data_IF_702247256553
#
_entry.id   IF_702247256553
#
_cell.length_a   1.000
_cell.length_b   1.000
_cell.length_c   1.000
_cell.angle_alpha   90.00
_cell.angle_beta   90.00
_cell.angle_gamma   90.00
#
_symmetry.space_group_name_H-M   'P 1'
#
loop_
_entity.id
_entity.type
_entity.pdbx_description
1 polymer ?
#
# COMPACT_ATOMS: atom_id res chain seq x y z
N UNK A 1 -8.57 -21.85 17.10
CA UNK A 1 -8.09 -20.44 16.30
C UNK A 1 -8.72 -20.92 15.08
N UNK A 2 -8.83 -19.91 14.53
CA UNK A 2 -10.05 -20.00 12.90
C UNK A 2 -8.31 -19.88 12.27
N UNK A 3 -8.42 -20.25 11.25
CA UNK A 3 -7.33 -20.85 10.15
C UNK A 3 -7.41 -19.38 9.20
N UNK A 4 -8.33 -19.14 9.27
CA UNK A 4 -8.94 -18.10 7.89
C UNK A 4 -9.92 -16.42 8.83
N UNK A 5 -9.45 -15.61 7.99
CA UNK A 5 -10.13 -14.65 9.02
C UNK A 5 -12.13 -14.58 8.72
N UNK A 6 -12.61 -13.87 9.25
CA UNK A 6 -13.93 -13.76 9.37
C UNK A 6 -14.32 -12.40 8.86
N UNK A 7 -14.85 -12.11 7.18
CA UNK A 7 -15.66 -11.77 7.23
C UNK A 7 -17.00 -11.07 7.05
N UNK A 8 -17.45 -11.52 8.07
CA UNK A 8 -18.66 -11.44 8.05
C UNK A 8 -19.48 -10.06 8.72
N UNK A 9 -18.35 -9.89 9.37
CA UNK A 9 -18.06 -8.18 9.97
C UNK A 9 -18.65 -7.01 9.51
N UNK A 10 -18.53 -7.50 7.80
CA UNK A 10 -18.69 -6.38 6.57
C UNK A 10 -19.87 -6.92 5.96
N UNK A 11 -19.81 -8.29 5.63
CA UNK A 11 -21.15 -8.85 5.07
C UNK A 11 -21.09 -10.42 4.77
N UNK A 12 -21.90 -11.00 4.44
CA UNK A 12 -22.16 -12.59 5.03
C UNK A 12 -21.73 -13.19 3.05
N UNK A 13 -22.29 -12.62 2.18
CA UNK A 13 -21.85 -12.76 0.64
C UNK A 13 -22.09 -12.19 -0.16
N UNK A 14 -21.93 -12.16 -1.30
CA UNK A 14 -22.44 -11.15 -2.19
C UNK A 14 -23.52 -10.94 -2.84
N UNK A 15 -24.60 -11.66 -1.96
CA UNK A 15 -26.33 -11.50 -2.20
C UNK A 15 -26.82 -11.32 -1.00
N UNK A 16 -25.90 -10.74 0.10
CA UNK A 16 -26.43 -10.60 1.22
C UNK A 16 -27.28 -8.82 0.95
N UNK A 17 -28.38 -8.74 1.13
CA UNK A 17 -29.14 -7.75 0.92
C UNK A 17 -28.33 -6.44 1.30
N UNK A 18 -27.67 -6.17 2.70
CA UNK A 18 -27.43 -5.21 3.15
C UNK A 18 -25.84 -4.83 1.86
N UNK A 19 -25.35 -5.73 1.44
CA UNK A 19 -24.33 -5.54 0.23
C UNK A 19 -24.89 -4.39 -1.04
N UNK A 20 -26.63 -5.30 -1.16
CA UNK A 20 -26.90 -4.40 -2.15
C UNK A 20 -27.64 -3.08 -1.73
N UNK A 21 -28.25 -2.78 -0.70
CA UNK A 21 -28.10 -1.64 -0.05
C UNK A 21 -26.68 -0.80 -0.15
N UNK A 22 -25.93 -0.94 0.35
CA UNK A 22 -24.91 -0.06 0.08
C UNK A 22 -24.52 0.46 -1.42
N UNK A 23 -24.11 -0.62 -2.16
CA UNK A 23 -24.22 -0.33 -3.26
C UNK A 23 -24.99 0.93 -4.20
N UNK A 24 -26.14 0.58 -3.60
CA UNK A 24 -27.36 1.70 -4.21
C UNK A 24 -27.17 3.03 -3.48
N UNK A 25 -26.87 3.08 -1.87
CA UNK A 25 -26.31 4.45 -0.91
C UNK A 25 -24.98 4.60 -2.26
N UNK A 26 -24.01 4.27 -2.23
CA UNK A 26 -23.01 4.81 -2.68
C UNK A 26 -23.31 5.05 -3.81
N UNK A 27 -24.04 4.93 -4.98
CA UNK A 27 -24.56 5.74 -6.46
C UNK A 27 -25.62 6.69 -5.59
N UNK A 28 -25.92 7.14 -4.44
CA UNK A 28 -26.60 8.48 -4.12
C UNK A 28 -25.75 9.29 -3.17
N UNK A 29 -24.66 8.63 -3.03
CA UNK A 29 -23.51 9.34 -2.20
C UNK A 29 -22.49 9.94 -3.50
N UNK A 30 -22.61 9.65 -4.51
CA UNK A 30 -21.66 10.16 -5.55
C UNK A 30 -22.77 11.01 -6.26
N UNK A 31 -24.21 11.07 -6.68
CA UNK A 31 -25.08 11.79 -6.38
C UNK A 31 -24.88 13.42 -5.91
N UNK A 32 -24.68 12.96 -4.79
CA UNK A 32 -24.40 13.98 -3.75
C UNK A 32 -23.54 14.71 -3.78
N UNK A 33 -21.92 14.28 -4.32
CA UNK A 33 -20.82 15.01 -4.46
C UNK A 33 -21.03 15.49 -6.04
N UNK A 34 -21.85 15.23 -7.06
CA UNK A 34 -22.15 15.35 -8.33
C UNK A 34 -22.61 16.99 -7.94
N UNK A 35 -23.96 16.94 -7.24
CA UNK A 35 -24.68 18.49 -7.16
C UNK A 35 -24.05 19.04 -6.13
N UNK A 36 -22.60 18.75 -5.20
CA UNK A 36 -22.13 19.62 -3.97
C UNK A 36 -21.16 20.42 -5.28
N UNK A 37 -20.45 19.31 -6.18
CA UNK A 37 -20.05 20.47 -7.15
C UNK A 37 -20.61 21.34 -8.17
N UNK A 38 -21.73 21.07 -8.57
CA UNK A 38 -22.38 22.26 -9.20
C UNK A 38 -22.71 23.41 -8.31
N UNK A 39 -23.09 23.18 -7.43
CA UNK A 39 -23.09 24.21 -6.25
C UNK A 39 -21.71 24.92 -5.70
N UNK A 40 -20.98 24.41 -5.90
CA UNK A 40 -20.01 24.43 -4.94
C UNK A 40 -19.24 26.22 -5.47
N UNK A 41 -19.49 26.92 -6.52
CA UNK A 41 -19.23 28.17 -6.74
C UNK A 41 -20.29 28.91 -6.66
N UNK A 42 -21.46 28.77 -5.75
CA UNK A 42 -22.30 29.47 -5.23
C UNK A 42 -22.71 29.59 -3.28
N UNK A 43 -21.71 28.66 -2.94
CA UNK A 43 -22.08 28.29 -1.45
C UNK A 43 -21.07 29.19 -0.74
N UNK A 44 -21.48 29.85 0.31
CA UNK A 44 -20.77 30.23 1.05
C UNK A 44 -19.49 28.65 1.72
N UNK A 45 -17.85 30.11 1.98
CA UNK A 45 -17.24 29.10 2.26
C UNK A 45 -17.29 27.80 3.48
N UNK A 46 -17.70 28.71 4.38
CA UNK A 46 -18.36 27.48 5.83
C UNK A 46 -18.97 26.64 5.55
N UNK A 47 -20.29 26.44 4.30
CA UNK A 47 -21.26 26.11 3.99
C UNK A 47 -20.27 24.36 2.83
N UNK A 48 -19.68 25.14 1.96
CA UNK A 48 -19.10 24.30 1.03
C UNK A 48 -18.16 23.70 1.70
N UNK A 49 -17.63 23.99 3.02
CA UNK A 49 -16.46 22.76 3.88
C UNK A 49 -17.31 21.95 4.19
N UNK A 50 -18.38 22.30 5.11
CA UNK A 50 -19.27 21.50 6.21
C UNK A 50 -19.86 20.19 5.52
N UNK A 51 -20.15 20.51 3.67
CA UNK A 51 -21.12 20.04 3.12
C UNK A 51 -19.70 19.13 2.58
N UNK A 52 -18.85 19.43 2.11
CA UNK A 52 -17.93 18.50 1.53
C UNK A 52 -16.96 17.87 2.71
N UNK A 53 -17.14 17.83 3.91
CA UNK A 53 -16.68 17.22 4.47
C UNK A 53 -17.64 15.66 5.06
N UNK A 54 -19.09 16.20 5.15
CA UNK A 54 -20.09 15.38 5.08
C UNK A 54 -20.43 13.91 4.08
N UNK A 55 -20.11 14.48 3.17
CA UNK A 55 -19.92 14.04 1.45
C UNK A 55 -19.22 13.00 1.27
N UNK A 56 -18.00 13.54 1.85
CA UNK A 56 -16.29 12.67 1.59
C UNK A 56 -16.79 11.93 2.58
N UNK A 57 -17.35 11.97 3.95
CA UNK A 57 -17.24 10.74 4.64
C UNK A 57 -18.05 9.73 4.29
N UNK A 58 -19.68 10.17 4.38
CA UNK A 58 -20.19 9.41 3.27
C UNK A 58 -19.81 8.29 1.85
N UNK A 59 -19.27 8.82 1.18
CA UNK A 59 -18.85 8.39 0.15
C UNK A 59 -18.04 7.30 0.19
N UNK A 60 -16.80 7.93 1.59
CA UNK A 60 -15.37 6.84 1.52
C UNK A 60 -16.10 5.89 2.28
N UNK A 61 -16.98 6.15 3.07
CA UNK A 61 -17.28 4.87 4.13
C UNK A 61 -18.22 4.07 3.22
N UNK A 62 -18.60 4.13 2.40
CA UNK A 62 -19.77 2.97 1.55
C UNK A 62 -18.42 2.59 0.30
N UNK A 63 -17.73 3.50 -0.31
CA UNK A 63 -17.44 2.92 -1.10
C UNK A 63 -15.99 1.81 -0.48
N UNK A 64 -15.13 2.25 0.59
CA UNK A 64 -14.09 1.72 1.23
C UNK A 64 -14.47 -0.03 1.93
N UNK A 65 -16.01 0.31 2.67
CA UNK A 65 -16.50 -1.13 3.05
C UNK A 65 -16.73 -2.01 1.89
N UNK A 66 -17.25 -1.42 0.26
CA UNK A 66 -17.39 -2.38 -0.35
C UNK A 66 -16.54 -3.13 -0.99
N UNK A 67 -15.61 -2.33 -1.20
CA UNK A 67 -14.23 -2.81 -1.90
C UNK A 67 -13.32 -3.60 -1.10
N UNK A 68 -13.17 -3.14 -0.07
CA UNK A 68 -12.64 -4.11 1.11
C UNK A 68 -12.92 -5.27 0.91
N UNK A 69 -14.29 -5.59 1.03
CA UNK A 69 -14.70 -6.92 0.96
C UNK A 69 -14.82 -7.41 -0.02
N UNK A 70 -14.96 -7.08 -1.49
CA UNK A 70 -14.87 -7.58 -2.74
C UNK A 70 -13.68 -7.79 -2.76
N UNK A 71 -12.11 -7.34 -2.40
CA UNK A 71 -10.61 -7.33 -2.66
C UNK A 71 -10.12 -8.28 -1.65
N UNK A 72 -10.80 -8.51 -0.05
CA UNK A 72 -10.40 -9.47 0.80
C UNK A 72 -11.26 -10.52 0.18
N UNK A 73 -12.36 -10.59 -0.50
CA UNK A 73 -12.34 -12.31 -1.00
C UNK A 73 -11.52 -12.45 -2.22
N UNK A 74 -11.66 -11.30 -2.86
CA UNK A 74 -10.25 -11.81 -3.93
C UNK A 74 -9.29 -12.26 -3.67
N UNK A 75 -8.79 -11.68 -2.64
CA UNK A 75 -7.09 -12.28 -2.44
C UNK A 75 -7.29 -13.39 -1.44
N UNK A 76 -8.45 -13.82 -1.24
CA UNK A 76 -8.43 -15.07 -0.70
C UNK A 76 -8.21 -16.37 -1.35
N UNK A 77 -9.23 -15.66 -2.70
CA UNK A 77 -9.41 -16.61 -3.75
C UNK A 77 -9.30 -16.05 -4.85
N UNK A 78 -8.04 -15.89 -6.27
CA UNK A 78 -7.87 -15.29 -7.38
C UNK A 78 -9.04 -15.94 -7.59
N UNK A 79 -9.16 -16.63 -8.05
CA UNK A 79 -10.16 -18.10 -9.25
C UNK A 79 -11.38 -17.51 -8.84
N UNK A 80 -11.80 -16.46 -7.75
CA UNK A 80 -12.95 -15.98 -7.36
C UNK A 80 -14.00 -14.96 -7.98
N UNK A 81 -14.18 -15.41 -9.52
CA UNK A 81 -14.97 -14.07 -10.67
C UNK A 81 -15.64 -13.54 -9.95
N UNK A 82 -16.28 -13.59 -8.94
CA UNK A 82 -17.34 -12.76 -8.55
C UNK A 82 -17.32 -11.86 -7.89
N UNK A 83 -16.19 -12.07 -7.13
CA UNK A 83 -15.25 -11.20 -5.83
C UNK A 83 -14.13 -9.88 -7.48
N UNK A 84 -13.46 -10.79 -8.17
CA UNK A 84 -12.75 -9.88 -9.13
C UNK A 84 -13.87 -8.93 -9.76
N UNK A 85 -14.92 -9.03 -10.58
CA UNK A 85 -16.05 -8.57 -11.31
C UNK A 85 -16.33 -7.11 -10.36
N UNK A 86 -16.86 -7.65 -8.66
CA UNK A 86 -16.91 -6.93 -8.09
C UNK A 86 -16.18 -5.89 -7.63
N UNK A 87 -14.69 -5.87 -7.60
CA UNK A 87 -13.97 -5.17 -7.10
C UNK A 87 -14.23 -4.15 -8.29
N UNK A 88 -14.47 -4.64 -9.91
CA UNK A 88 -14.25 -4.08 -10.84
C UNK A 88 -15.40 -2.61 -10.88
N UNK A 89 -16.38 -2.98 -10.22
CA UNK A 89 -17.87 -2.40 -10.24
C UNK A 89 -17.38 -1.29 -9.03
N UNK A 90 -16.70 -1.62 -8.48
CA UNK A 90 -16.98 -0.51 -7.00
C UNK A 90 -15.68 0.22 -7.76
N UNK A 91 -14.98 -0.01 -8.27
CA UNK A 91 -13.19 0.69 -8.66
C UNK A 91 -14.59 1.82 -10.16
N UNK A 92 -15.18 1.18 -10.69
CA UNK A 92 -15.96 2.00 -12.07
C UNK A 92 -17.16 3.14 -11.60
N UNK A 93 -17.89 2.99 -10.41
CA UNK A 93 -18.72 3.58 -9.83
C UNK A 93 -17.63 4.72 -9.24
N UNK A 94 -16.80 4.37 -8.36
CA UNK A 94 -16.17 5.22 -7.78
C UNK A 94 -15.41 6.42 -8.45
N UNK A 95 -14.87 6.04 -10.19
CA UNK A 95 -14.23 7.09 -10.95
C UNK A 95 -15.01 7.75 -11.27
N UNK A 96 -16.40 7.57 -11.49
CA UNK A 96 -17.59 8.95 -11.27
C UNK A 96 -17.81 9.88 -10.47
N UNK A 97 -17.06 10.24 -8.98
CA UNK A 97 -16.88 11.25 -8.45
C UNK A 97 -16.09 11.68 -8.43
N UNK A 98 -14.31 11.10 -9.03
CA UNK A 98 -13.15 12.11 -9.37
C UNK A 98 -13.65 13.50 -9.74
N UNK A 99 -14.04 13.67 -10.81
CA UNK A 99 -14.44 14.86 -11.44
C UNK A 99 -14.60 15.82 -10.66
N UNK A 100 -15.87 15.37 -10.18
CA UNK A 100 -16.44 16.52 -8.97
C UNK A 100 -16.01 16.47 -7.91
N UNK A 101 -15.36 15.67 -7.33
CA UNK A 101 -14.38 15.46 -5.92
C UNK A 101 -13.26 17.01 -6.35
N UNK A 102 -12.30 16.67 -7.24
CA UNK A 102 -11.82 17.73 -8.21
C UNK A 102 -12.64 18.92 -7.96
N UNK A 103 -13.42 19.46 -8.81
CA UNK A 103 -13.62 20.75 -8.67
C UNK A 103 -14.19 20.94 -7.38
N UNK A 104 -14.90 20.29 -6.38
CA UNK A 104 -15.13 20.91 -4.90
C UNK A 104 -13.85 21.04 -4.40
N UNK A 105 -12.81 20.67 -4.69
CA UNK A 105 -11.26 20.92 -4.10
C UNK A 105 -11.10 22.09 -4.41
N UNK A 106 -11.11 22.47 -6.08
CA UNK A 106 -11.15 23.97 -6.28
C UNK A 106 -11.44 24.94 -5.71
N UNK A 107 -13.27 24.74 -5.63
CA UNK A 107 -13.74 25.36 -5.03
C UNK A 107 -12.88 25.84 -3.39
N UNK A 108 -12.69 24.51 -2.68
CA UNK A 108 -12.07 24.61 -1.48
C UNK A 108 -10.82 25.44 -1.48
N UNK A 109 -10.28 25.18 -2.31
CA UNK A 109 -8.60 26.07 -2.63
C UNK A 109 -9.07 27.37 -2.81
N UNK A 110 -10.26 27.77 -3.41
CA UNK A 110 -10.35 28.95 -3.87
C UNK A 110 -10.45 29.93 -2.78
N UNK A 111 -10.69 29.25 -1.18
CA UNK A 111 -11.03 30.33 -0.31
C UNK A 111 -10.04 31.27 0.30
N UNK A 112 -8.74 30.31 -0.39
CA UNK A 112 -7.69 30.77 0.11
C UNK A 112 -8.02 30.79 1.97
N UNK A 113 -5.85 30.84 2.42
CA UNK A 113 -5.70 30.19 3.67
C UNK A 113 -5.79 31.07 4.54
N UNK A 114 -6.33 32.66 4.60
CA UNK A 114 -6.13 33.48 5.58
C UNK A 114 -7.69 32.89 6.05
N UNK A 115 -8.74 32.96 5.41
CA UNK A 115 -10.45 32.26 5.36
C UNK A 115 -10.23 31.17 5.81
N UNK A 116 -9.90 30.24 5.55
CA UNK A 116 -9.47 28.80 6.14
C UNK A 116 -9.40 28.32 6.99
N UNK A 117 -7.98 29.00 7.19
CA UNK A 117 -7.94 29.16 9.08
C UNK A 117 -9.10 29.68 10.04
N UNK A 118 -9.69 31.31 9.97
CA UNK A 118 -10.56 31.62 10.38
C UNK A 118 -11.28 30.63 10.97
N UNK A 119 -12.15 29.65 9.92
CA UNK A 119 -13.45 28.61 9.68
C UNK A 119 -12.78 27.56 10.61
N UNK A 120 -11.48 27.20 10.42
CA UNK A 120 -10.83 26.01 11.33
C UNK A 120 -11.19 26.03 12.59
N UNK A 121 -10.48 27.38 12.93
CA UNK A 121 -10.22 28.35 14.41
C UNK A 121 -11.84 28.24 15.26
N UNK A 122 -12.71 28.72 13.93
CA UNK A 122 -14.13 29.11 14.63
C UNK A 122 -14.98 27.99 14.72
N UNK A 123 -14.52 26.77 14.08
CA UNK A 123 -15.78 25.88 14.01
C UNK A 123 -14.90 24.29 14.70
N UNK A 124 -15.15 23.66 15.84
CA UNK A 124 -14.38 22.41 16.23
C UNK A 124 -14.94 21.66 15.56
N UNK A 125 -15.96 21.18 14.62
CA UNK A 125 -15.93 20.31 13.97
C UNK A 125 -15.33 20.33 12.48
N UNK A 126 -15.09 21.36 11.85
CA UNK A 126 -14.07 21.74 10.94
C UNK A 126 -12.82 21.14 11.45
N UNK A 127 -12.50 21.82 12.54
CA UNK A 127 -10.75 21.16 13.24
C UNK A 127 -10.56 20.09 12.85
N UNK A 128 -11.49 18.79 12.91
CA UNK A 128 -10.94 17.44 12.80
C UNK A 128 -10.47 17.17 11.36
N UNK A 129 -11.00 18.17 10.30
CA UNK A 129 -10.66 18.00 8.72
C UNK A 129 -9.39 18.97 8.79
N UNK A 130 -9.21 19.86 9.39
CA UNK A 130 -7.88 20.32 9.36
C UNK A 130 -6.78 20.08 8.16
N UNK A 131 -6.58 19.19 8.70
CA UNK A 131 -5.33 18.34 7.80
C UNK A 131 -5.40 18.19 6.51
N UNK A 132 -6.68 17.70 5.58
CA UNK A 132 -7.43 17.50 5.02
C UNK A 132 -7.69 19.12 4.21
N UNK A 133 -8.17 19.69 4.75
CA UNK A 133 -8.45 21.15 3.61
C UNK A 133 -6.92 22.08 3.89
N UNK A 134 -6.20 22.00 4.71
CA UNK A 134 -4.55 22.64 4.64
C UNK A 134 -4.22 21.96 3.42
N UNK A 135 -3.98 20.43 3.01
CA UNK A 135 -3.50 19.68 2.19
C UNK A 135 -4.09 20.01 0.36
N UNK A 136 -5.54 20.01 1.11
CA UNK A 136 -6.24 20.93 -0.68
C UNK A 136 -5.06 22.52 -1.07
N UNK A 137 -5.72 23.00 0.17
CA UNK A 137 -4.41 24.55 -0.81
C UNK A 137 -3.09 24.38 -1.08
N UNK A 138 -2.68 23.08 0.00
CA UNK A 138 -1.13 22.70 -0.40
C UNK A 138 -1.13 22.32 -1.51
N UNK A 139 -1.74 21.50 -2.65
CA UNK A 139 -2.10 20.92 -3.40
C UNK A 139 -2.37 21.55 -4.86
N UNK A 140 -3.41 22.57 -4.52
CA UNK A 140 -3.99 23.47 -5.53
C UNK A 140 -2.67 24.16 -6.10
N UNK A 141 -1.54 24.43 -5.77
CA UNK A 141 -0.77 24.90 -6.05
C UNK A 141 0.79 24.93 -7.29
N UNK A 142 0.67 23.24 -7.65
CA UNK A 142 0.95 22.31 -8.13
C UNK A 142 0.04 21.67 -8.95
N UNK A 143 -1.72 22.10 -9.18
CA UNK A 143 -2.33 21.94 -10.19
C UNK A 143 -2.29 22.45 -11.48
N UNK A 144 -2.23 21.52 -12.67
CA UNK A 144 -2.10 22.58 -13.61
C UNK A 144 -3.34 22.64 -13.79
N UNK A 145 -4.00 23.40 -15.52
CA UNK A 145 -5.04 23.87 -15.92
C UNK A 145 -5.96 22.28 -16.24
N UNK A 146 -7.68 21.80 -16.41
CA UNK A 146 -8.46 21.25 -16.28
C UNK A 146 -7.67 20.50 -17.61
N UNK A 147 -7.37 21.17 -18.96
CA UNK A 147 -7.43 20.58 -20.01
C UNK A 147 -5.69 20.13 -20.11
N UNK A 148 -4.78 20.57 -19.02
CA UNK A 148 -3.09 19.99 -19.18
C UNK A 148 -3.81 18.68 -18.47
N UNK A 149 -4.49 18.81 -17.29
CA UNK A 149 -4.54 17.08 -16.40
C UNK A 149 -4.86 16.70 -17.02
N UNK A 150 -6.11 16.62 -18.00
CA UNK A 150 -6.93 15.81 -18.88
C UNK A 150 -5.78 15.38 -19.74
N UNK A 151 -5.06 16.08 -20.71
CA UNK A 151 -4.50 15.30 -21.83
C UNK A 151 -2.83 14.68 -20.95
N UNK A 152 -2.41 15.06 -20.08
CA UNK A 152 -1.65 14.12 -18.75
C UNK A 152 -1.79 12.86 -18.93
N UNK A 153 -3.43 12.65 -18.16
CA UNK A 153 -4.20 11.61 -17.68
C UNK A 153 -3.85 10.59 -19.32
N UNK A 154 -4.56 11.47 -20.72
CA UNK A 154 -4.15 10.53 -21.88
C UNK A 154 -3.33 10.15 -22.23
N UNK A 155 -2.24 11.05 -22.22
CA UNK A 155 -0.19 10.42 -23.10
C UNK A 155 -0.25 9.55 -21.81
N UNK A 156 -0.70 9.28 -20.07
CA UNK A 156 -0.32 8.36 -19.70
C UNK A 156 -0.67 6.86 -19.75
N UNK A 157 -1.75 6.73 -20.59
CA UNK A 157 -2.26 5.37 -21.03
C UNK A 157 -1.12 5.07 -22.00
N UNK A 158 -0.23 5.34 -23.06
CA UNK A 158 0.44 5.10 -23.93
C UNK A 158 2.33 5.89 -23.31
N UNK A 159 2.46 6.47 -22.26
CA UNK A 159 3.26 6.70 -21.74
C UNK A 159 4.12 5.89 -20.49
N UNK A 160 3.74 6.58 -19.08
CA UNK A 160 3.88 5.89 -17.94
C UNK A 160 3.40 4.44 -17.96
N UNK A 161 1.94 4.51 -17.66
CA UNK A 161 1.24 2.90 -17.60
C UNK A 161 2.15 1.93 -18.88
N UNK A 162 2.17 2.76 -20.36
CA UNK A 162 2.46 1.41 -20.74
C UNK A 162 3.88 1.04 -20.51
N UNK A 163 5.02 1.88 -20.21
CA UNK A 163 6.10 1.27 -19.71
C UNK A 163 6.35 0.47 -18.52
N UNK A 164 5.51 1.05 -17.49
CA UNK A 164 5.19 -0.26 -16.47
C UNK A 164 4.53 -1.49 -17.16
N UNK A 165 4.13 -1.41 -17.60
CA UNK A 165 2.93 -2.78 -18.12
C UNK A 165 4.10 -3.56 -18.92
N UNK A 166 4.83 -2.73 -19.68
CA UNK A 166 6.10 -3.65 -20.71
C UNK A 166 6.59 -4.16 -19.59
N UNK A 167 7.19 -3.23 -18.62
CA UNK A 167 8.28 -4.34 -17.34
C UNK A 167 8.04 -5.63 -17.05
N UNK A 168 6.50 -5.11 -15.97
CA UNK A 168 5.61 -6.00 -16.18
C UNK A 168 5.74 -7.61 -16.63
N UNK A 169 5.04 -7.23 -18.00
CA UNK A 169 5.54 -8.18 -18.78
C UNK A 169 6.61 -8.99 -19.16
N UNK A 170 7.54 -8.32 -19.30
CA UNK A 170 8.92 -8.87 -19.85
C UNK A 170 9.69 -9.66 -18.29
N UNK A 171 9.21 -8.95 -16.96
CA UNK A 171 9.63 -9.78 -15.97
C UNK A 171 8.66 -10.68 -15.38
N UNK A 172 7.42 -10.84 -15.91
CA UNK A 172 6.74 -12.08 -15.31
C UNK A 172 6.67 -13.20 -16.43
N UNK A 173 7.19 -12.90 -17.90
CA UNK A 173 7.48 -13.72 -18.89
C UNK A 173 8.95 -13.93 -18.55
N UNK A 174 9.89 -13.61 -18.28
CA UNK A 174 10.97 -14.35 -18.37
C UNK A 174 10.94 -15.59 -17.69
N UNK A 175 12.39 -16.45 -18.45
CA UNK A 175 12.20 -17.80 -18.25
C UNK A 175 13.55 -17.70 -18.04
N UNK A 176 13.85 -18.90 -16.43
CA UNK A 176 15.76 -18.80 -16.51
C UNK A 176 15.70 -20.00 -16.83
N UNK A 177 16.92 -20.21 -16.98
CA UNK A 177 17.62 -21.27 -16.91
C UNK A 177 17.95 -21.58 -16.13
N UNK A 178 17.81 -22.62 -15.00
CA UNK A 178 18.55 -22.86 -14.13
C UNK A 178 18.64 -24.65 -13.81
N UNK A 179 19.86 -25.19 -13.92
CA UNK A 179 20.32 -26.28 -14.36
C UNK A 179 20.20 -27.25 -15.18
N UNK A 180 19.89 -26.86 -16.06
CA UNK A 180 18.85 -27.28 -17.54
C UNK A 180 17.17 -27.32 -17.63
N UNK A 181 16.72 -27.66 -16.45
CA UNK A 181 15.88 -26.77 -16.36
C UNK A 181 14.71 -24.97 -16.17
N UNK A 182 13.99 -25.38 -17.24
CA UNK A 182 13.23 -23.65 -16.98
C UNK A 182 12.35 -23.27 -15.74
N UNK A 183 12.58 -22.41 -15.01
CA UNK A 183 11.73 -21.67 -13.91
C UNK A 183 11.65 -20.74 -13.60
N UNK A 184 10.70 -20.18 -13.50
CA UNK A 184 10.31 -18.33 -12.74
C UNK A 184 11.57 -17.95 -12.44
N UNK A 185 11.28 -16.46 -12.75
CA UNK A 185 12.01 -15.26 -12.01
C UNK A 185 11.96 -15.57 -10.73
N UNK A 186 10.70 -16.03 -9.81
CA UNK A 186 10.24 -15.86 -8.53
C UNK A 186 11.33 -17.17 -8.00
N UNK A 187 10.64 -18.35 -8.71
CA UNK A 187 11.45 -19.45 -8.20
C UNK A 187 13.29 -19.29 -7.77
N UNK A 188 13.98 -18.92 -9.17
CA UNK A 188 15.41 -18.75 -8.99
C UNK A 188 15.67 -17.87 -7.62
N UNK A 189 14.32 -17.03 -7.81
CA UNK A 189 14.67 -15.86 -6.55
C UNK A 189 14.76 -16.36 -5.23
N UNK A 190 14.20 -17.24 -4.96
CA UNK A 190 13.75 -17.93 -3.58
C UNK A 190 15.20 -18.96 -3.43
N UNK A 191 15.65 -19.84 -4.42
CA UNK A 191 17.07 -20.46 -4.27
C UNK A 191 17.88 -19.07 -3.21
N UNK A 192 18.04 -18.13 -3.09
CA UNK A 192 18.70 -17.30 -2.40
C UNK A 192 18.98 -17.79 -1.05
N UNK A 193 17.86 -17.46 -0.63
CA UNK A 193 18.05 -18.59 0.54
C UNK A 193 17.98 -20.65 0.88
N UNK A 194 18.88 -21.30 -0.05
CA UNK A 194 19.10 -22.12 0.37
C UNK A 194 20.08 -22.36 1.08
N UNK A 195 20.50 -23.49 1.98
CA UNK A 195 21.26 -23.70 2.69
C UNK A 195 22.29 -23.73 1.99
N UNK A 196 22.50 -24.28 0.53
CA UNK A 196 23.93 -24.91 -0.36
C UNK A 196 24.25 -23.80 -1.13
N UNK A 197 24.96 -23.50 -0.76
CA UNK A 197 25.99 -22.02 -1.22
C UNK A 197 26.14 -22.57 -2.84
N UNK A 198 26.71 -23.58 -3.41
CA UNK A 198 26.06 -24.33 -4.72
C UNK A 198 24.77 -23.46 -5.64
N UNK A 199 24.13 -23.93 -4.89
CA UNK A 199 22.41 -23.38 -5.22
C UNK A 199 22.65 -22.18 -5.61
N UNK A 200 22.69 -21.37 -4.43
CA UNK A 200 22.42 -19.99 -4.35
C UNK A 200 23.02 -19.18 -5.34
N UNK A 201 24.28 -19.63 -5.57
CA UNK A 201 25.30 -19.15 -6.79
C UNK A 201 24.68 -19.24 -8.39
N UNK A 202 24.26 -21.15 -8.73
CA UNK A 202 24.55 -21.21 -9.33
C UNK A 202 22.83 -20.75 -9.69
N UNK A 203 22.39 -20.52 -8.57
CA UNK A 203 21.01 -19.47 -9.09
C UNK A 203 21.18 -18.13 -9.41
N UNK A 204 22.12 -17.14 -8.67
CA UNK A 204 21.84 -15.92 -9.09
C UNK A 204 22.83 -16.04 -10.50
N UNK A 205 23.46 -16.65 -11.02
CA UNK A 205 24.54 -16.86 -12.46
C UNK A 205 23.12 -16.75 -13.25
N UNK A 206 22.45 -17.63 -12.71
CA UNK A 206 20.94 -17.96 -13.86
C UNK A 206 20.06 -16.81 -14.14
N UNK A 207 19.81 -16.04 -12.69
CA UNK A 207 18.82 -15.19 -12.27
C UNK A 207 19.75 -13.73 -13.32
N UNK A 208 21.09 -13.95 -12.84
CA UNK A 208 21.87 -12.69 -13.93
C UNK A 208 21.77 -12.49 -15.52
N UNK A 209 21.78 -13.83 -16.21
CA UNK A 209 21.52 -14.45 -17.20
C UNK A 209 20.35 -13.87 -17.72
N UNK A 210 19.10 -14.21 -17.14
CA UNK A 210 17.70 -13.63 -17.65
C UNK A 210 17.50 -12.64 -18.02
N UNK A 211 18.19 -11.83 -17.25
CA UNK A 211 17.79 -9.89 -17.93
C UNK A 211 18.82 -9.63 -18.79
N UNK A 212 19.67 -10.61 -19.27
CA UNK A 212 20.27 -9.66 -20.76
C UNK A 212 19.00 -9.39 -21.77
N UNK A 213 18.60 -10.97 -22.24
CA UNK A 213 17.32 -10.26 -23.21
C UNK A 213 16.65 -8.99 -23.20
N UNK A 214 16.02 -8.92 -22.18
CA UNK A 214 15.38 -7.40 -21.56
C UNK A 214 15.55 -6.27 -21.11
N UNK A 215 17.03 -6.42 -20.79
CA UNK A 215 17.86 -5.02 -20.05
C UNK A 215 17.80 -4.22 -20.83
N UNK A 216 17.39 -3.87 -22.37
CA UNK A 216 17.51 -2.58 -23.21
C UNK A 216 15.92 -2.08 -23.40
N UNK A 217 14.58 -2.82 -23.35
CA UNK A 217 13.93 -2.71 -22.96
C UNK A 217 13.03 -2.25 -21.79
N UNK A 218 13.77 -2.56 -20.24
CA UNK A 218 13.61 -2.59 -19.25
C UNK A 218 14.33 -0.98 -19.24
N UNK A 219 15.78 -0.82 -19.89
CA UNK A 219 16.08 0.63 -19.68
C UNK A 219 15.49 1.83 -20.36
N UNK A 220 14.84 1.39 -21.27
CA UNK A 220 14.44 2.59 -21.93
C UNK A 220 12.86 2.63 -21.48
N UNK A 221 12.10 1.66 -20.85
CA UNK A 221 11.44 1.93 -19.95
C UNK A 221 11.45 3.13 -18.77
N UNK A 222 12.71 2.56 -18.24
CA UNK A 222 13.33 3.54 -16.89
C UNK A 222 13.39 4.96 -17.56
N UNK A 223 14.51 4.96 -18.43
CA UNK A 223 14.62 6.19 -19.13
C UNK A 223 13.33 7.37 -19.50
N UNK A 224 12.43 6.67 -20.04
CA UNK A 224 10.94 6.92 -20.57
C UNK A 224 9.93 7.92 -19.09
N UNK A 225 10.15 6.77 -18.49
CA UNK A 225 9.69 7.34 -16.71
C UNK A 225 10.32 8.15 -16.52
N UNK A 226 11.52 8.24 -16.05
CA UNK A 226 12.08 9.30 -15.53
C UNK A 226 12.27 10.73 -16.26
N UNK A 227 12.00 10.90 -17.31
CA UNK A 227 11.87 11.68 -18.21
C UNK A 227 10.76 12.32 -18.29
N UNK A 228 9.52 11.77 -18.09
CA UNK A 228 8.23 11.76 -18.07
C UNK A 228 8.13 12.48 -16.49
N UNK A 229 8.48 11.98 -15.17
CA UNK A 229 8.57 12.58 -14.58
C UNK A 229 9.12 14.50 -13.86
N UNK A 230 10.68 14.08 -14.86
CA UNK A 230 11.30 15.61 -14.69
C UNK A 230 10.37 16.42 -15.42
N UNK A 231 9.57 16.35 -16.59
CA UNK A 231 8.85 17.28 -17.52
C UNK A 231 7.53 17.36 -16.63
N UNK A 232 6.74 16.43 -16.20
CA UNK A 232 6.14 17.07 -15.51
C UNK A 232 5.83 17.52 -14.09
N UNK A 233 7.15 17.51 -13.80
CA UNK A 233 7.53 17.87 -12.24
C UNK A 233 8.06 19.19 -12.63
N UNK A 234 8.48 19.66 -13.46
CA UNK A 234 9.16 21.14 -14.09
C UNK A 234 7.68 21.94 -14.38
N UNK A 235 6.61 21.21 -15.35
CA UNK A 235 5.68 21.80 -15.56
C UNK A 235 4.75 21.91 -14.32
N UNK A 236 4.24 21.30 -13.35
CA UNK A 236 4.03 21.45 -12.13
C UNK A 236 4.47 22.94 -11.13
N UNK A 237 5.50 22.93 -11.50
CA UNK A 237 6.21 23.90 -10.57
C UNK A 237 6.99 23.62 -9.61
N UNK A 238 7.36 22.27 -9.57
CA UNK A 238 8.23 21.91 -8.80
C UNK A 238 9.80 22.09 -8.84
N UNK A 239 10.44 21.97 -7.65
CA UNK A 239 11.84 22.79 -7.99
C UNK A 239 12.44 21.62 -8.36
N UNK A 240 11.76 19.89 -8.26
CA UNK A 240 12.73 18.31 -8.49
C UNK A 240 12.11 17.47 -7.96
N UNK A 241 12.44 16.50 -9.16
CA UNK A 241 11.25 15.54 -8.73
C UNK A 241 10.94 14.85 -6.88
N UNK A 242 12.47 15.31 -6.44
CA UNK A 242 12.15 15.04 -4.87
C UNK A 242 11.89 16.04 -4.46
N UNK A 243 11.56 16.76 -4.27
CA UNK A 243 10.79 18.00 -3.73
C UNK A 243 9.18 17.49 -4.22
N UNK A 244 9.21 16.89 -5.17
CA UNK A 244 7.28 16.38 -5.86
C UNK A 244 7.24 15.01 -5.32
N UNK A 245 8.58 14.21 -4.58
CA UNK A 245 8.11 13.11 -4.00
C UNK A 245 8.10 13.14 -2.41
N UNK A 246 8.42 14.21 -1.90
CA UNK A 246 8.66 15.10 -0.68
C UNK A 246 7.21 15.46 -0.16
N UNK A 247 6.69 16.06 -0.92
CA UNK A 247 5.41 16.58 -1.41
C UNK A 247 4.23 15.59 -1.59
N UNK A 248 4.70 14.36 -2.08
CA UNK A 248 3.69 13.42 -2.10
C UNK A 248 3.36 12.55 -1.07
N UNK A 249 4.60 12.56 -0.38
CA UNK A 249 4.52 11.49 0.89
C UNK A 249 4.09 12.62 1.98
N UNK A 250 3.97 13.54 2.31
CA UNK A 250 3.88 14.37 2.93
C UNK A 250 4.68 14.73 4.20
N UNK A 251 6.61 14.26 3.69
CA UNK A 251 7.35 14.28 3.95
C UNK A 251 8.43 15.74 4.29
N UNK A 252 8.92 16.23 5.53
CA UNK A 252 9.65 17.39 5.27
C UNK A 252 11.12 17.48 5.00
N UNK A 253 11.73 17.56 4.12
CA UNK A 253 13.45 17.72 3.84
C UNK A 253 14.14 17.40 4.52
N UNK A 254 13.79 18.40 5.83
CA UNK A 254 14.61 17.97 6.94
C UNK A 254 14.40 16.63 7.83
N UNK A 255 13.52 15.73 7.52
CA UNK A 255 12.80 14.50 7.97
C UNK A 255 14.26 13.63 7.08
N UNK A 256 13.89 13.81 5.71
CA UNK A 256 14.85 12.82 5.01
C UNK A 256 15.99 13.08 5.50
N UNK A 257 16.60 14.27 4.98
CA UNK A 257 17.92 14.60 6.03
C UNK A 257 18.52 14.24 6.76
N UNK A 258 17.73 13.85 8.27
CA UNK A 258 17.87 13.33 9.32
C UNK A 258 17.90 11.65 9.01
N UNK A 259 17.15 11.47 8.36
CA UNK A 259 17.13 9.94 8.10
C UNK A 259 17.93 9.02 7.33
N UNK A 260 18.38 10.26 6.18
CA UNK A 260 19.57 9.42 5.14
C UNK A 260 20.92 9.70 6.36
N UNK A 261 20.98 10.55 7.05
CA UNK A 261 22.52 10.94 8.35
C UNK A 261 22.37 9.90 9.27
N UNK A 262 21.41 9.46 9.34
CA UNK A 262 21.09 8.67 10.45
C UNK A 262 21.54 7.16 10.05
N UNK A 263 20.79 6.90 8.55
CA UNK A 263 22.13 5.89 7.67
C UNK A 263 23.41 5.80 7.76
N UNK A 264 24.04 6.49 7.42
CA UNK A 264 25.35 7.33 6.91
C UNK A 264 25.96 6.94 8.33
N UNK A 265 25.73 7.36 9.24
CA UNK A 265 26.33 7.25 10.51
C UNK A 265 26.37 5.39 11.05
N UNK A 266 25.07 4.86 10.56
CA UNK A 266 24.77 3.63 11.29
C UNK A 266 25.48 2.80 10.22
N UNK A 267 25.81 2.91 8.84
CA UNK A 267 26.12 2.15 7.93
C UNK A 267 27.70 1.22 8.24
N UNK A 268 28.55 1.89 8.75
CA UNK A 268 29.85 1.12 9.37
C UNK A 268 29.76 -0.06 10.06
N UNK A 269 28.34 -0.24 10.87
CA UNK A 269 27.76 -0.96 11.45
C UNK A 269 27.20 -2.34 10.62
N UNK A 270 26.13 -2.19 9.60
CA UNK A 270 26.10 -3.24 8.55
C UNK A 270 27.52 -3.27 7.93
N UNK A 271 28.43 -2.90 7.59
CA UNK A 271 29.62 -3.36 7.09
C UNK A 271 30.80 -4.52 7.87
N UNK A 272 30.53 -3.63 9.08
CA UNK A 272 30.94 -4.93 10.38
C UNK A 272 30.39 -6.36 9.92
N UNK A 273 28.66 -6.17 10.20
CA UNK A 273 28.02 -7.62 9.95
C UNK A 273 28.39 -7.71 8.94
N UNK A 274 28.30 -7.56 7.38
CA UNK A 274 28.76 -8.07 6.48
C UNK A 274 30.13 -8.73 6.26
N UNK A 275 31.37 -8.36 6.63
CA UNK A 275 32.36 -8.45 6.66
C UNK A 275 32.55 -9.96 7.59
N UNK A 276 31.75 -10.01 8.82
CA UNK A 276 31.55 -11.18 9.96
C UNK A 276 30.82 -11.92 9.45
N UNK A 277 29.95 -11.93 8.45
CA UNK A 277 28.73 -12.96 7.98
C UNK A 277 30.21 -13.54 6.67
N UNK A 278 30.14 -12.51 5.71
CA UNK A 278 31.32 -13.30 5.03
C UNK A 278 32.62 -14.36 5.48
N UNK A 279 33.15 -13.47 6.71
CA UNK A 279 34.19 -14.90 7.38
C UNK A 279 33.54 -15.98 7.77
N UNK A 280 32.45 -15.78 8.06
CA UNK A 280 31.77 -17.25 8.56
C UNK A 280 31.51 -17.99 7.64
N UNK A 281 31.19 -17.42 6.52
CA UNK A 281 30.95 -18.40 5.10
C UNK A 281 31.86 -18.83 4.20
N UNK A 282 33.32 -18.57 4.51
CA UNK A 282 34.56 -18.13 3.98
C UNK A 282 35.24 -17.34 2.97
N UNK A 283 34.30 -16.31 3.17
CA UNK A 283 35.07 -15.17 2.10
C UNK A 283 35.74 -14.48 2.59
N UNK A 284 36.82 -14.19 2.47
CA UNK A 284 38.37 -13.32 2.98
C UNK A 284 37.88 -11.84 2.46
N UNK A 285 37.52 -11.85 1.18
CA UNK A 285 37.77 -10.56 0.26
C UNK A 285 36.11 -9.62 0.39
N UNK A 286 35.43 -9.84 1.54
CA UNK A 286 33.70 -9.65 1.10
C UNK A 286 32.54 -10.29 1.53
N UNK A 287 31.34 -10.04 1.66
CA UNK A 287 30.26 -11.13 1.30
C UNK A 287 29.69 -10.68 -0.33
N UNK A 288 30.08 -12.08 -0.92
CA UNK A 288 29.60 -11.73 -2.48
C UNK A 288 27.84 -11.89 -2.38
N UNK A 289 27.41 -11.20 -3.27
CA UNK A 289 25.63 -11.05 -3.49
C UNK A 289 24.89 -12.00 -3.22
N UNK A 290 25.52 -13.02 -4.00
CA UNK A 290 24.71 -14.74 -3.70
C UNK A 290 24.34 -14.88 -2.58
N UNK A 291 25.67 -14.55 -1.81
CA UNK A 291 25.29 -14.98 0.17
C UNK A 291 24.30 -14.16 0.74
N UNK A 292 23.96 -13.13 0.18
CA UNK A 292 23.50 -12.10 1.12
C UNK A 292 22.36 -13.05 2.11
N UNK A 293 21.44 -13.39 1.16
CA UNK A 293 20.38 -14.06 2.01
C UNK A 293 20.78 -15.50 2.52
N UNK A 294 21.85 -15.82 3.06
CA UNK A 294 22.68 -17.33 3.31
C UNK A 294 21.85 -17.56 4.50
N UNK A 295 21.77 -18.46 5.12
CA UNK A 295 20.80 -18.62 6.32
C UNK A 295 22.42 -18.73 7.37
N UNK A 296 22.32 -18.63 8.18
CA UNK A 296 23.25 -18.48 9.40
C UNK A 296 23.34 -19.57 10.47
N UNK A 297 23.19 -20.61 10.56
CA UNK A 297 23.57 -21.57 11.42
C UNK A 297 22.24 -22.52 11.39
N UNK A 298 21.46 -23.63 11.68
CA UNK A 298 20.13 -24.53 11.51
C UNK A 298 19.32 -24.55 12.58
N UNK A 299 18.41 -24.18 11.77
CA UNK A 299 17.39 -24.72 12.64
C UNK A 299 15.82 -25.76 12.11
N UNK A 300 15.79 -26.85 12.54
CA UNK A 300 14.49 -27.69 11.94
C UNK A 300 13.10 -27.25 12.92
N UNK A 301 13.22 -26.04 13.51
CA UNK A 301 12.21 -25.55 14.15
C UNK A 301 11.10 -25.46 13.50
N UNK A 302 9.46 -26.00 13.67
CA UNK A 302 8.38 -25.34 13.01
C UNK A 302 7.62 -24.92 14.07
N UNK A 303 7.13 -23.93 13.83
CA UNK A 303 5.97 -22.79 14.44
C UNK A 303 4.76 -23.09 13.99
N UNK A 304 3.80 -23.50 15.63
CA UNK A 304 1.94 -23.28 15.18
C UNK A 304 1.93 -21.84 15.10
N UNK A 305 0.36 -21.62 14.57
CA UNK A 305 0.22 -20.52 14.62
C UNK A 305 -0.25 -20.21 16.41
N UNK A 306 -0.81 -21.22 17.33
CA UNK A 306 -0.44 -20.81 18.48
C UNK A 306 0.70 -20.68 19.18
N UNK A 307 1.99 -21.57 18.97
CA UNK A 307 3.74 -20.80 19.26
C UNK A 307 3.24 -19.22 19.01
N UNK A 308 3.22 -18.73 17.31
CA UNK A 308 3.01 -17.49 17.09
C UNK A 308 2.75 -16.84 17.81
N UNK A 309 1.00 -17.24 17.92
CA UNK A 309 0.23 -16.13 19.11
C UNK A 309 1.25 -16.02 20.05
N UNK A 310 1.42 -16.67 21.10
CA UNK A 310 2.02 -16.95 22.43
C UNK A 310 3.40 -16.17 22.46
N UNK A 311 4.25 -16.53 21.72
CA UNK A 311 5.40 -15.48 21.09
C UNK A 311 5.17 -13.80 21.14
N UNK A 312 4.46 -13.69 20.23
CA UNK A 312 3.95 -12.27 19.95
C UNK A 312 2.86 -11.38 21.10
N UNK A 313 2.65 -12.12 21.75
CA UNK A 313 1.91 -11.90 23.34
C UNK A 313 2.87 -11.29 23.96
N UNK A 314 4.01 -12.37 23.94
CA UNK A 314 5.11 -12.18 24.98
C UNK A 314 5.89 -10.97 24.67
N UNK A 315 6.35 -11.07 23.74
CA UNK A 315 7.34 -9.79 22.85
C UNK A 315 6.16 -8.32 23.40
N UNK A 316 5.18 -8.65 22.86
CA UNK A 316 4.70 -7.01 22.72
C UNK A 316 4.03 -6.59 24.08
N UNK A 317 3.21 -7.84 24.91
CA UNK A 317 3.78 -7.53 26.14
C UNK A 317 4.03 -6.51 26.99
N UNK A 318 5.21 -6.91 26.92
CA UNK A 318 6.87 -6.70 27.44
C UNK A 318 6.89 -5.05 26.82
N UNK A 319 6.45 -4.52 25.69
CA UNK A 319 6.73 -3.40 25.45
C UNK A 319 5.51 -2.33 25.32
N UNK A 320 4.57 -2.68 25.11
CA UNK A 320 3.16 -1.83 24.96
C UNK A 320 1.78 -2.98 25.31
N UNK A 321 0.73 -2.58 26.30
CA UNK A 321 -0.28 -3.17 26.23
C UNK A 321 -0.97 -3.25 25.50
N UNK A 322 -1.80 -1.76 24.91
CA UNK A 322 -2.71 -2.01 23.69
C UNK A 322 -2.21 -2.50 22.78
N UNK A 323 -0.96 -2.56 22.55
CA UNK A 323 -0.25 -3.35 21.01
C UNK A 323 -0.46 -5.13 21.57
N UNK A 324 -0.41 -5.43 22.42
CA UNK A 324 -0.77 -6.61 22.74
C UNK A 324 -2.40 -6.65 23.06
N UNK A 325 -3.09 -6.13 23.63
CA UNK A 325 -4.58 -6.38 23.17
C UNK A 325 -5.17 -6.28 22.19
N UNK A 326 -4.69 -5.77 21.08
CA UNK A 326 -5.04 -5.29 19.79
C UNK A 326 -4.78 -6.62 19.11
N UNK A 327 -3.69 -7.44 19.30
CA UNK A 327 -2.80 -8.72 18.88
C UNK A 327 -3.81 -9.82 19.27
N UNK A 328 -3.98 -9.68 20.66
CA UNK A 328 -5.13 -11.08 21.29
C UNK A 328 -6.30 -11.14 20.36
N UNK A 329 -6.85 -9.88 20.30
CA UNK A 329 -8.05 -9.69 19.83
C UNK A 329 -8.00 -10.16 18.06
N UNK A 330 -6.98 -9.78 17.55
CA UNK A 330 -6.69 -9.97 16.12
C UNK A 330 -6.80 -11.66 15.82
N UNK A 331 -6.19 -12.38 16.47
CA UNK A 331 -6.08 -13.80 16.64
C UNK A 331 -7.55 -14.64 16.83
N UNK A 332 -7.94 -14.09 18.24
CA UNK A 332 -9.68 -14.38 18.72
C UNK A 332 -10.59 -13.86 18.31
N UNK A 333 -10.89 -13.10 17.33
CA UNK A 333 -11.81 -12.19 16.42
C UNK A 333 -11.58 -12.67 14.95
N UNK A 334 -10.41 -13.81 14.64
CA UNK A 334 -10.33 -14.24 13.18
C UNK A 334 -9.83 -13.15 12.72
N UNK A 335 -8.68 -12.22 12.80
CA UNK A 335 -8.24 -11.02 11.63
C UNK A 335 -7.91 -11.51 10.73
N UNK A 336 -6.77 -13.21 10.75
CA UNK A 336 -5.92 -13.72 10.10
C UNK A 336 -6.12 -14.53 9.13
N UNK A 337 -6.12 -14.70 7.93
CA UNK A 337 -5.86 -15.98 7.06
C UNK A 337 -4.34 -16.38 6.65
N UNK A 338 -4.11 -17.12 7.32
CA UNK A 338 -2.78 -17.42 7.75
C UNK A 338 -2.10 -18.79 6.61
N UNK A 339 -2.51 -20.01 6.11
CA UNK A 339 -1.87 -20.65 5.70
C UNK A 339 -2.06 -20.63 3.76
N UNK A 340 -1.05 -20.77 3.47
CA UNK A 340 -0.89 -20.68 1.60
C UNK A 340 -1.73 -21.83 1.28
N UNK A 341 -2.70 -21.35 -0.03
CA UNK A 341 -3.80 -22.68 -0.65
C UNK A 341 -3.72 -22.20 -2.04
N UNK A 342 -4.36 -23.13 -3.16
CA UNK A 342 -4.50 -22.54 -4.09
C UNK A 342 -5.19 -21.27 -4.68
N UNK A 343 -5.15 -20.52 -5.07
CA UNK A 343 -6.23 -19.20 -6.00
C UNK A 343 -5.55 -18.02 -4.29
N UNK A 344 -4.81 -18.42 -3.42
CA UNK A 344 -4.65 -17.18 -2.28
C UNK A 344 -3.19 -16.58 -3.01
N UNK A 345 -4.05 -14.97 -2.63
CA UNK A 345 -2.01 -14.39 -3.07
C UNK A 345 -1.17 -14.11 -2.77
N UNK A 346 -0.30 -14.32 -2.88
CA UNK A 346 1.38 -14.84 -2.50
C UNK A 346 1.65 -13.63 -1.45
N UNK A 347 2.77 -13.47 -0.31
CA UNK A 347 3.06 -12.62 0.21
C UNK A 347 2.64 -12.59 1.24
N UNK A 348 2.51 -11.32 2.26
CA UNK A 348 1.35 -10.84 3.45
C UNK A 348 0.88 -9.71 3.10
N UNK A 349 0.21 -9.46 3.69
CA UNK A 349 -0.34 -7.48 3.55
C UNK A 349 -1.41 -7.88 5.11
N UNK A 350 -1.63 -6.09 5.61
CA UNK A 350 -2.77 -5.81 6.38
C UNK A 350 -3.51 -4.83 5.31
N UNK A 351 -4.90 -4.82 5.71
CA UNK A 351 -5.74 -4.12 5.54
C UNK A 351 -6.91 -3.67 6.38
N UNK A 352 -6.90 -2.35 6.67
CA UNK A 352 -8.14 -1.87 7.96
C UNK A 352 -9.34 -2.04 7.60
N UNK A 353 -10.27 -1.98 7.97
CA UNK A 353 -11.52 -2.31 8.37
C UNK A 353 -12.42 -1.26 9.14
N UNK A 354 -12.28 0.05 8.22
CA UNK A 354 -13.11 1.14 9.59
C UNK A 354 -14.20 1.01 9.87
N UNK A 355 -15.06 0.44 8.93
CA UNK A 355 -16.29 0.41 9.20
C UNK A 355 -16.48 -0.53 10.59
N UNK A 356 -15.42 -1.47 10.68
CA UNK A 356 -15.48 -2.71 12.02
C UNK A 356 -14.48 -2.07 13.06
N UNK A 357 -14.12 -1.04 12.89
CA UNK A 357 -12.55 -0.96 13.29
C UNK A 357 -11.68 -1.92 13.94
N UNK A 358 -11.28 -2.45 12.75
CA UNK A 358 -10.40 -4.07 12.83
C UNK A 358 -9.99 -3.89 11.91
N UNK A 359 -9.29 -4.89 11.37
CA UNK A 359 -7.96 -4.99 10.26
C UNK A 359 -7.79 -6.50 9.83
N UNK A 360 -7.44 -6.97 8.59
CA UNK A 360 -7.33 -8.03 8.11
C UNK A 360 -6.13 -8.40 7.69
N UNK A 361 -5.72 -9.44 8.09
CA UNK A 361 -4.38 -9.62 7.60
C UNK A 361 -4.18 -10.91 6.79
N UNK A 362 -3.83 -11.05 5.44
CA UNK A 362 -3.21 -12.06 4.86
C UNK A 362 -1.44 -12.95 5.15
N UNK A 363 -2.10 -14.11 5.30
CA UNK A 363 -0.61 -14.44 5.61
C UNK A 363 -0.19 -15.99 4.63
N UNK A 364 0.85 -16.33 4.27
CA UNK A 364 1.21 -18.00 3.77
C UNK A 364 2.52 -18.27 4.91
N UNK A 365 1.55 -18.85 6.31
CA UNK A 365 2.36 -19.12 6.93
C UNK A 365 3.32 -20.66 6.82
N UNK A 366 4.11 -20.73 6.83
CA UNK A 366 4.59 -22.69 6.67
C UNK A 366 5.43 -22.66 8.08
N UNK A 367 5.23 -21.81 8.76
CA UNK A 367 5.90 -22.51 10.59
C UNK A 367 7.42 -22.14 10.36
N UNK A 368 7.98 -21.05 9.63
CA UNK A 368 9.23 -20.56 10.12
C UNK A 368 8.94 -19.55 10.62
N UNK A 369 10.28 -19.23 11.42
CA UNK A 369 10.64 -18.15 12.49
C UNK A 369 10.03 -16.53 11.52
N UNK A 370 10.80 -16.90 10.17
CA UNK A 370 10.46 -15.67 9.44
C UNK A 370 9.05 -15.29 9.20
N UNK A 371 8.04 -15.97 9.42
CA UNK A 371 6.76 -15.87 9.41
C UNK A 371 6.30 -15.12 10.45
N UNK A 372 6.39 -15.63 11.88
CA UNK A 372 6.72 -14.52 12.77
C UNK A 372 6.48 -13.58 12.62
N UNK A 373 7.82 -13.05 12.02
CA UNK A 373 8.59 -11.49 11.93
C UNK A 373 7.27 -11.19 10.97
N UNK A 374 7.10 -12.01 9.74
CA UNK A 374 5.80 -11.20 8.98
C UNK A 374 5.20 -10.84 9.41
N UNK A 375 4.20 -11.82 10.50
CA UNK A 375 2.75 -11.44 11.32
C UNK A 375 2.89 -10.01 12.18
N UNK A 376 4.13 -9.94 12.65
CA UNK A 376 4.28 -9.08 13.63
C UNK A 376 4.63 -7.32 13.10
N UNK A 377 4.87 -7.81 11.59
CA UNK A 377 4.98 -6.67 10.72
C UNK A 377 3.43 -5.96 10.05
N UNK A 378 2.99 -7.03 9.88
CA UNK A 378 1.22 -7.03 9.49
C UNK A 378 0.39 -6.41 10.70
N UNK A 379 0.73 -7.25 12.07
CA UNK A 379 0.13 -6.74 12.93
C UNK A 379 0.59 -5.12 13.63
N UNK A 380 1.34 -4.64 13.34
CA UNK A 380 1.91 -3.48 13.38
C UNK A 380 1.34 -2.34 12.53
N UNK A 381 1.57 -2.51 11.29
CA UNK A 381 0.27 -2.21 10.45
C UNK A 381 -1.38 -1.61 10.74
N UNK A 382 -1.81 -3.30 11.46
CA UNK A 382 -2.81 -3.23 12.24
C UNK A 382 -2.76 -2.29 13.25
N UNK A 383 -2.21 -2.08 14.24
CA UNK A 383 -2.33 -1.23 15.31
C UNK A 383 -2.68 -0.09 15.01
N UNK A 384 -1.18 0.49 14.05
CA UNK A 384 -1.70 1.97 13.42
C UNK A 384 -2.81 2.21 12.51
N UNK A 385 -3.84 1.28 12.76
CA UNK A 385 -5.16 1.41 11.91
C UNK A 385 -6.04 1.65 12.56
N UNK A 386 -5.69 0.92 14.41
CA UNK A 386 -6.64 1.75 15.01
C UNK A 386 -6.20 3.02 15.61
N UNK A 387 -5.35 3.54 14.93
CA UNK A 387 -5.50 4.82 16.06
C UNK A 387 -5.51 5.83 14.88
N UNK A 388 -5.67 5.50 13.17
CA UNK A 388 -6.16 5.99 11.89
C UNK A 388 -7.87 6.01 12.46
N UNK A 389 -8.55 5.20 12.72
CA UNK A 389 -9.90 4.69 12.99
C UNK A 389 -10.76 5.80 13.75
N UNK A 390 -9.80 6.43 14.57
CA UNK A 390 -10.50 7.53 15.36
C UNK A 390 -10.71 8.81 14.32
N UNK A 391 -10.40 9.03 13.43
CA UNK A 391 -9.94 10.31 12.98
C UNK A 391 -11.21 10.08 11.24
N UNK A 392 -11.96 11.32 10.97
CA UNK A 392 -12.56 11.19 10.02
C UNK A 392 -12.18 10.63 8.69
N UNK A 393 -13.30 9.85 8.11
CA UNK A 393 -12.65 9.07 6.72
C UNK A 393 -12.16 9.54 5.67
N UNK A 394 -12.90 10.56 5.08
CA UNK A 394 -12.13 11.45 4.03
C UNK A 394 -10.54 11.79 4.43
N UNK A 395 -10.58 11.48 5.71
CA UNK A 395 -9.08 11.82 6.51
C UNK A 395 -7.95 11.10 6.26
N UNK A 396 -8.54 9.67 6.13
CA UNK A 396 -7.69 8.69 6.58
C UNK A 396 -7.08 8.21 5.00
#
# INVERSE_FOLDING_TARGET
MNQTWDLSVLYKDFDDPAYAADMAALDAAIAALHKLAEEAGTLSASELTHRYADAGDAFVALESKLYIYASLRYSADTGNTAAASTVGRVMDKASAAVADDTRIREAIAAIGHDRLEELLSADPTLSEYAYLFRSILKDSRYRLSDREEALIAKMNLSGADAWENLQSSLTSSAKVLYRGQTITLSDVRNLAYDADPAVRRDAYDAEIACYEPIRDAVAFAMNSLKLQTINECALRGFSSPLDQALHASRMKRETLDALLGAMDEYMPKFWQYLRAKGKALGHENGLPWYELFAPMGKSDKKYTTQDAKDYLLNIFGGFDSQLHDMVERAFDEAWIDFYPRNGKVGGAFDCGVPSARQSRVLTNFDGAFGDIVTLAHELGHAFHDQQVFSHPLVCQ
#
